data_IF_365027825877
#
_entry.id   IF_365027825877
#
_cell.length_a   1.000
_cell.length_b   1.000
_cell.length_c   1.000
_cell.angle_alpha   90.00
_cell.angle_beta   90.00
_cell.angle_gamma   90.00
#
_symmetry.space_group_name_H-M   'P 1'
#
loop_
_entity.id
_entity.type
_entity.pdbx_description
1 polymer ?
#
# COMPACT_ATOMS: atom_id res chain seq x y z
N UNK A 1 -29.02 -16.59 10.97
CA UNK A 1 -27.85 -16.78 10.21
C UNK A 1 -27.52 -15.79 9.75
N UNK A 2 -25.91 -15.99 9.62
CA UNK A 2 -25.46 -14.61 9.04
C UNK A 2 -25.42 -15.35 7.50
N UNK A 3 -25.74 -13.95 6.86
CA UNK A 3 -25.89 -14.20 4.81
C UNK A 3 -24.28 -13.66 4.56
N UNK A 4 -24.10 -15.38 3.60
CA UNK A 4 -22.29 -15.29 3.04
C UNK A 4 -22.72 -13.97 2.07
N UNK A 5 -21.55 -13.06 2.23
CA UNK A 5 -21.54 -12.14 1.03
C UNK A 5 -20.56 -12.29 -0.08
N UNK A 6 -19.84 -13.31 0.10
CA UNK A 6 -18.87 -13.79 -1.05
C UNK A 6 -18.01 -14.97 -0.04
N UNK A 7 -17.53 -15.97 -0.49
CA UNK A 7 -16.81 -17.34 -0.57
C UNK A 7 -15.36 -17.40 -1.33
N UNK A 8 -14.57 -17.04 -0.84
CA UNK A 8 -12.95 -17.10 -1.17
C UNK A 8 -12.02 -18.07 -1.01
N UNK A 9 -12.04 -19.15 -1.61
CA UNK A 9 -10.59 -19.92 -1.53
C UNK A 9 -9.40 -20.00 -2.17
N UNK A 10 -8.38 -19.81 -1.43
CA UNK A 10 -7.27 -19.32 -1.32
C UNK A 10 -6.65 -21.30 -2.03
N UNK A 11 -6.16 -21.55 -3.66
CA UNK A 11 -5.76 -22.68 -3.62
C UNK A 11 -3.92 -22.85 -4.36
N UNK A 12 -3.16 -23.44 -4.16
CA UNK A 12 -1.91 -23.74 -5.05
C UNK A 12 -2.05 -24.56 -6.06
N UNK A 13 -1.74 -24.01 -7.38
CA UNK A 13 -1.69 -25.31 -8.00
C UNK A 13 -0.21 -25.23 -8.77
N UNK A 14 0.68 -26.49 -8.45
CA UNK A 14 1.94 -26.18 -8.70
C UNK A 14 2.55 -24.77 -7.91
N UNK A 15 2.86 -24.17 -8.30
CA UNK A 15 3.87 -23.01 -7.75
C UNK A 15 2.92 -21.46 -7.97
N UNK A 16 1.99 -21.56 -8.34
CA UNK A 16 1.02 -20.94 -8.86
C UNK A 16 0.14 -20.70 -7.31
N UNK A 17 0.11 -19.86 -6.80
CA UNK A 17 -0.92 -19.38 -5.82
C UNK A 17 -2.50 -18.68 -6.53
N UNK A 18 -3.44 -19.14 -6.54
CA UNK A 18 -4.64 -18.55 -7.00
C UNK A 18 -5.60 -18.54 -6.11
N UNK A 19 -6.48 -17.35 -6.59
CA UNK A 19 -7.97 -17.60 -5.80
C UNK A 19 -8.81 -17.62 -6.33
N UNK A 20 -10.00 -18.50 -5.69
CA UNK A 20 -11.09 -19.20 -6.71
C UNK A 20 -12.32 -18.51 -5.30
N UNK A 21 -13.38 -17.74 -5.87
CA UNK A 21 -14.69 -16.57 -5.29
C UNK A 21 -15.53 -17.71 -5.58
N UNK A 22 -16.76 -17.31 -4.92
CA UNK A 22 -18.31 -17.44 -5.18
C UNK A 22 -18.97 -16.55 -4.80
N UNK A 23 -19.99 -16.37 -5.08
CA UNK A 23 -21.17 -15.34 -5.13
C UNK A 23 -21.93 -15.75 -3.51
N UNK A 24 -22.56 -14.81 -2.76
CA UNK A 24 -23.17 -15.61 -1.89
C UNK A 24 -24.53 -15.61 -2.25
N UNK A 25 -25.12 -14.69 -3.49
CA UNK A 25 -26.52 -14.89 -4.26
C UNK A 25 -25.61 -15.22 -5.50
N UNK A 26 -26.14 -16.42 -5.69
CA UNK A 26 -25.22 -17.29 -7.31
C UNK A 26 -26.11 -16.18 -8.84
N UNK A 27 -27.20 -15.90 -8.62
CA UNK A 27 -27.90 -14.86 -9.50
C UNK A 27 -27.16 -13.13 -9.33
N UNK A 28 -26.50 -12.66 -8.67
CA UNK A 28 -26.11 -11.64 -8.77
C UNK A 28 -24.73 -11.34 -9.05
N UNK A 29 -24.32 -10.48 -9.89
CA UNK A 29 -22.68 -10.20 -9.71
C UNK A 29 -21.99 -9.78 -8.64
N UNK A 30 -20.78 -9.63 -8.19
CA UNK A 30 -20.42 -9.33 -6.97
C UNK A 30 -19.90 -7.95 -7.51
N UNK A 31 -20.16 -6.71 -6.18
CA UNK A 31 -20.36 -5.41 -6.63
C UNK A 31 -18.39 -5.58 -5.89
N UNK A 32 -18.22 -4.56 -6.55
CA UNK A 32 -16.53 -4.29 -6.25
C UNK A 32 -16.51 -3.54 -4.70
N UNK A 33 -17.54 -3.36 -4.68
CA UNK A 33 -17.65 -2.81 -2.79
C UNK A 33 -17.18 -4.21 -1.95
N UNK A 34 -18.09 -4.94 -2.15
CA UNK A 34 -17.72 -6.51 -1.68
C UNK A 34 -16.02 -6.64 -1.32
N UNK A 35 -15.72 -6.82 -2.44
CA UNK A 35 -14.19 -6.89 -2.52
C UNK A 35 -13.54 -6.18 -1.84
N UNK A 36 -13.63 -4.87 -1.79
CA UNK A 36 -12.74 -3.53 -1.11
C UNK A 36 -12.72 -3.72 0.91
N UNK A 37 -14.35 -4.35 0.72
CA UNK A 37 -14.58 -4.60 2.04
C UNK A 37 -13.71 -6.02 2.69
N UNK A 38 -13.83 -7.06 1.77
CA UNK A 38 -12.68 -8.24 2.05
C UNK A 38 -11.46 -7.98 2.45
N UNK A 39 -10.80 -6.79 1.20
CA UNK A 39 -9.58 -6.50 1.46
C UNK A 39 -9.45 -5.89 3.03
N UNK A 40 -10.46 -5.06 2.91
CA UNK A 40 -10.27 -4.25 3.99
C UNK A 40 -10.00 -5.66 5.59
N UNK A 41 -11.14 -6.01 5.82
CA UNK A 41 -11.32 -7.77 6.77
C UNK A 41 -9.49 -8.05 7.00
N UNK A 42 -9.37 -8.66 5.66
CA UNK A 42 -8.09 -9.75 5.33
C UNK A 42 -6.62 -8.43 5.74
N UNK A 43 -7.20 -7.19 5.50
CA UNK A 43 -5.74 -6.48 6.17
C UNK A 43 -5.78 -6.43 8.00
N UNK A 44 -7.02 -6.17 8.47
CA UNK A 44 -7.24 -6.46 9.42
C UNK A 44 -6.64 -7.44 10.53
N UNK A 45 -7.14 -8.75 9.54
CA UNK A 45 -6.93 -10.58 10.26
C UNK A 45 -5.30 -10.18 10.33
N UNK A 46 -4.68 -9.92 8.90
CA UNK A 46 -3.20 -9.83 8.46
C UNK A 46 -2.56 -9.29 9.96
N UNK A 47 -3.26 -8.23 9.94
CA UNK A 47 -2.28 -7.48 11.55
C UNK A 47 -2.78 -8.04 12.44
N UNK A 48 -3.46 -8.73 12.97
CA UNK A 48 -3.92 -9.43 13.97
C UNK A 48 -3.13 -10.87 14.62
N UNK A 49 -2.71 -11.52 13.58
CA UNK A 49 -2.06 -12.86 12.68
C UNK A 49 -0.22 -12.67 13.38
N UNK A 50 0.05 -13.45 14.12
CA UNK A 50 1.38 -13.67 14.08
C UNK A 50 2.11 -14.36 13.05
N UNK A 51 3.55 -13.81 13.29
CA UNK A 51 4.42 -13.23 13.77
C UNK A 51 3.84 -11.26 12.64
N UNK A 52 3.82 -10.30 13.96
CA UNK A 52 3.09 -9.03 13.25
C UNK A 52 4.34 -8.71 11.91
N UNK A 53 3.95 -7.95 11.29
CA UNK A 53 4.48 -7.09 10.25
C UNK A 53 5.60 -6.31 10.75
N UNK A 54 6.87 -6.64 10.22
CA UNK A 54 7.43 -6.06 11.23
C UNK A 54 8.27 -4.76 10.82
N UNK A 55 8.27 -3.77 11.72
CA UNK A 55 8.44 -2.31 11.58
C UNK A 55 9.57 -1.99 11.17
N UNK A 56 10.75 -2.76 11.27
CA UNK A 56 11.98 -2.11 10.43
C UNK A 56 11.45 -2.29 9.38
N UNK A 57 12.30 -1.55 7.87
CA UNK A 57 12.03 -1.43 6.83
C UNK A 57 12.41 -3.04 6.09
N UNK A 58 11.97 -3.36 4.94
CA UNK A 58 12.80 -4.51 4.42
C UNK A 58 14.27 -4.74 4.03
N UNK A 59 15.21 -5.28 4.39
CA UNK A 59 16.72 -5.22 3.73
C UNK A 59 16.70 -4.89 2.30
N UNK A 60 18.06 -3.88 1.83
CA UNK A 60 18.21 -4.10 0.99
C UNK A 60 18.07 -4.71 0.11
N UNK A 61 18.29 -5.80 -0.04
CA UNK A 61 18.90 -6.89 -0.98
C UNK A 61 17.19 -7.98 -1.14
N UNK A 62 16.40 -7.38 -0.25
CA UNK A 62 14.88 -7.84 -0.62
C UNK A 62 14.40 -7.52 -1.95
N UNK A 63 13.75 -7.51 -2.59
CA UNK A 63 12.93 -7.31 -4.01
C UNK A 63 11.65 -6.75 -3.73
N UNK A 64 11.08 -5.14 -3.52
CA UNK A 64 9.65 -4.82 -3.49
C UNK A 64 9.72 -4.67 -4.50
N UNK A 65 8.07 -4.97 -4.88
CA UNK A 65 7.71 -4.61 -6.43
C UNK A 65 7.02 -2.72 -5.90
N UNK A 66 7.60 -1.93 -6.18
CA UNK A 66 7.20 -0.19 -6.13
C UNK A 66 5.92 -0.26 -7.11
N UNK A 67 4.93 0.75 -6.30
CA UNK A 67 3.86 0.98 -7.38
C UNK A 67 4.63 2.03 -8.32
N UNK A 68 4.45 2.24 -9.53
CA UNK A 68 4.80 2.79 -10.35
C UNK A 68 3.79 4.51 -10.24
N UNK A 69 4.27 5.35 -10.46
CA UNK A 69 4.14 6.64 -9.98
C UNK A 69 2.18 6.75 -9.54
N UNK A 70 2.42 6.34 -8.24
CA UNK A 70 1.18 6.39 -7.44
C UNK A 70 0.42 7.76 -7.43
N UNK A 71 -0.80 7.99 -7.82
CA UNK A 71 -1.32 9.41 -7.05
C UNK A 71 -1.21 9.40 -5.46
N UNK A 72 -1.26 10.71 -5.13
CA UNK A 72 -0.92 11.25 -3.75
C UNK A 72 -1.35 11.83 -2.70
N UNK A 73 -1.76 12.26 -1.86
CA UNK A 73 -1.89 14.04 -1.63
C UNK A 73 -1.62 13.96 -0.33
N UNK A 74 -0.99 15.42 0.34
CA UNK A 74 -0.86 16.23 1.74
C UNK A 74 -1.71 16.50 2.19
N UNK A 75 -2.36 16.50 3.43
CA UNK A 75 -2.95 17.42 4.25
C UNK A 75 -2.61 17.19 5.35
N UNK A 76 -3.15 18.63 6.27
CA UNK A 76 -3.24 18.13 7.97
C UNK A 76 -3.68 17.45 8.69
N UNK A 77 -3.41 16.92 9.36
CA UNK A 77 -4.30 15.97 10.71
C UNK A 77 -4.29 16.56 11.82
N UNK A 78 -6.14 16.63 11.21
CA UNK A 78 -7.15 17.12 12.40
C UNK A 78 -6.68 16.52 13.52
N UNK A 79 -6.39 15.57 13.97
CA UNK A 79 -6.96 14.52 15.65
C UNK A 79 -4.90 15.04 16.01
N UNK A 80 -4.09 14.95 15.36
CA UNK A 80 -2.64 14.78 16.25
C UNK A 80 -2.20 16.04 15.70
N UNK A 81 -2.43 16.83 15.16
CA UNK A 81 -1.33 17.97 14.27
C UNK A 81 -0.08 16.67 13.25
N UNK A 82 0.60 17.80 12.63
CA UNK A 82 1.30 17.36 11.96
C UNK A 82 0.92 17.22 10.02
N UNK A 83 0.67 15.66 9.44
CA UNK A 83 0.42 15.53 8.36
C UNK A 83 -0.24 14.07 8.06
N UNK A 84 -1.43 14.23 6.85
CA UNK A 84 -1.96 12.88 6.57
C UNK A 84 -1.59 12.97 5.20
N UNK A 85 -0.62 11.49 5.04
CA UNK A 85 -0.05 11.35 3.60
C UNK A 85 -1.08 10.15 2.95
N UNK A 86 -1.74 10.29 1.69
CA UNK A 86 -2.25 9.89 1.19
C UNK A 86 -1.62 8.83 0.14
N UNK A 87 -1.46 7.89 -0.61
CA UNK A 87 -1.37 6.94 -1.52
C UNK A 87 -2.38 6.14 -2.16
N UNK A 88 -2.23 6.31 -3.21
CA UNK A 88 -3.02 5.06 -3.98
C UNK A 88 -2.54 4.00 -4.46
N UNK A 89 -2.80 2.88 -3.89
CA UNK A 89 -2.31 1.41 -4.05
C UNK A 89 -3.16 1.26 -5.19
N UNK A 90 -2.55 0.35 -6.19
CA UNK A 90 -3.36 -0.29 -7.32
C UNK A 90 -4.42 -1.60 -6.78
N UNK A 91 -4.05 -2.18 -5.48
CA UNK A 91 -4.11 -3.33 -5.06
C UNK A 91 -5.36 -3.51 -3.83
N UNK A 92 -5.00 -1.91 -3.26
CA UNK A 92 -6.23 -1.58 -1.90
C UNK A 92 -6.58 -0.30 -1.97
N UNK A 93 -6.40 0.37 -2.94
CA UNK A 93 -7.60 1.38 -3.05
C UNK A 93 -6.15 3.07 -2.61
N UNK A 94 -6.97 3.75 -2.08
CA UNK A 94 -6.20 4.72 -1.04
C UNK A 94 -5.78 4.61 0.44
N UNK A 95 -4.65 4.55 0.73
CA UNK A 95 -4.15 4.36 1.96
C UNK A 95 -3.89 5.98 2.89
N UNK A 96 -3.87 5.63 3.96
CA UNK A 96 -3.44 7.55 4.89
C UNK A 96 -2.98 6.79 6.11
N UNK A 97 -1.45 7.46 6.00
CA UNK A 97 -1.15 7.35 7.21
C UNK A 97 -0.49 8.80 7.78
N UNK A 98 -0.74 8.76 8.63
CA UNK A 98 -0.89 10.16 9.83
C UNK A 98 1.21 9.89 10.29
N UNK A 99 1.68 10.98 9.81
CA UNK A 99 2.73 11.31 9.86
C UNK A 99 2.64 12.54 11.01
N UNK A 100 3.20 12.17 12.29
CA UNK A 100 3.53 13.10 13.47
C UNK A 100 4.94 14.35 13.04
N UNK A 101 4.20 15.64 13.34
CA UNK A 101 4.98 16.77 12.86
C UNK A 101 6.44 17.08 13.02
N UNK A 102 6.98 16.50 14.08
CA UNK A 102 8.77 16.06 13.72
C UNK A 102 9.06 15.59 12.99
N UNK A 103 8.25 14.25 12.60
CA UNK A 103 8.82 13.32 11.54
C UNK A 103 8.48 13.68 10.24
N UNK A 104 7.21 14.48 10.32
CA UNK A 104 6.94 15.68 8.81
C UNK A 104 8.41 16.17 8.35
N UNK A 105 9.22 16.78 9.40
CA UNK A 105 10.64 17.48 8.95
C UNK A 105 11.45 16.63 8.25
N UNK A 106 11.75 15.45 8.81
CA UNK A 106 13.26 14.20 8.83
C UNK A 106 12.01 13.80 7.43
N UNK A 107 11.09 13.21 7.42
CA UNK A 107 10.47 12.78 5.75
C UNK A 107 10.91 14.40 4.44
N UNK A 108 10.53 15.16 4.72
CA UNK A 108 11.23 16.30 3.71
C UNK A 108 12.51 16.65 3.45
N UNK A 109 13.09 16.13 4.69
CA UNK A 109 14.74 15.83 4.28
C UNK A 109 15.44 15.00 3.84
N UNK A 110 14.46 13.64 3.34
CA UNK A 110 15.11 12.46 3.37
C UNK A 110 14.53 12.65 1.70
N UNK A 111 13.43 13.38 1.69
CA UNK A 111 12.94 13.41 -0.07
C UNK A 111 14.10 14.60 -0.31
N UNK A 112 14.33 15.28 -0.37
CA UNK A 112 15.38 16.84 -0.86
C UNK A 112 16.37 16.48 -0.79
N UNK A 113 17.05 15.06 -0.28
CA UNK A 113 18.91 14.54 -0.52
C UNK A 113 18.55 13.68 -1.79
N UNK A 114 17.64 13.37 -1.58
CA UNK A 114 17.40 12.44 -3.27
C UNK A 114 17.40 13.13 -4.44
N UNK A 115 16.29 14.11 -4.18
CA UNK A 115 16.45 15.05 -5.30
C UNK A 115 17.86 16.04 -5.37
N UNK A 116 18.15 16.41 -5.13
CA UNK A 116 19.53 16.94 -4.94
C UNK A 116 20.63 15.79 -5.30
N UNK A 117 20.79 14.92 -4.93
CA UNK A 117 21.58 13.64 -5.38
C UNK A 117 21.15 13.50 -7.11
N UNK A 118 20.12 13.50 -7.51
CA UNK A 118 19.52 12.91 -8.72
C UNK A 118 20.08 14.10 -9.65
N UNK A 119 20.06 15.51 -8.99
CA UNK A 119 19.89 16.83 -9.97
C UNK A 119 21.94 16.95 -9.78
N UNK A 120 22.81 16.75 -9.03
CA UNK A 120 23.86 16.56 -9.05
C UNK A 120 24.78 14.83 -10.15
N UNK A 121 24.08 14.39 -10.25
CA UNK A 121 24.01 12.91 -11.19
C UNK A 121 23.60 13.47 -12.63
N UNK A 122 22.47 14.45 -12.87
CA UNK A 122 21.98 14.72 -14.24
C UNK A 122 23.24 15.77 -14.58
N UNK A 123 23.72 16.79 -13.90
CA UNK A 123 24.72 17.64 -14.11
C UNK A 123 26.41 16.58 -14.41
N UNK A 124 26.40 15.79 -13.63
CA UNK A 124 28.15 15.29 -14.28
C UNK A 124 27.67 14.82 -15.75
N UNK A 125 26.36 13.96 -15.71
CA UNK A 125 26.49 12.80 -17.10
C UNK A 125 26.03 14.20 -18.30
N UNK A 126 27.16 15.23 -18.55
CA UNK A 126 26.48 16.46 -19.77
C UNK A 126 26.47 15.79 -21.08
N UNK A 127 26.00 16.20 -21.93
CA UNK A 127 25.57 15.83 -23.03
C UNK A 127 26.28 15.23 -24.09
N UNK A 128 26.23 13.95 -24.30
CA UNK A 128 27.19 13.00 -25.43
C UNK A 128 27.78 14.10 -26.70
N UNK A 129 28.91 14.75 -26.81
CA UNK A 129 29.06 15.23 -28.21
C UNK A 129 29.49 13.97 -29.11
#
# INVERSE_FOLDING_TARGET
MPDTLLAVELFEDGDQTGVRYRNGDPDKPVAIETFDRLIAVLGDCRAAIEPPITADPPPPHLKMTAAYDPRWQVGPDPMGGGAVLKIRHPGFGWLAFAIPLPEVENFCTGLAKIAQAMAMEAQDHGPAN
#
